data_IF_323977537938
#
_entry.id   IF_323977537938
#
_cell.length_a   1.000
_cell.length_b   1.000
_cell.length_c   1.000
_cell.angle_alpha   90.00
_cell.angle_beta   90.00
_cell.angle_gamma   90.00
#
_symmetry.space_group_name_H-M   'P 1'
#
loop_
_entity.id
_entity.type
_entity.pdbx_description
1 polymer ?
#
# COMPACT_ATOMS: atom_id res chain seq x y z
N UNK A 1 -18.45 14.68 30.94
CA UNK A 1 -18.10 13.71 30.18
C UNK A 1 -17.16 14.18 28.18
N UNK A 2 -15.80 13.73 29.04
CA UNK A 2 -14.99 13.93 27.34
C UNK A 2 -14.67 12.53 26.61
N UNK A 3 -15.54 12.05 26.41
CA UNK A 3 -15.47 11.12 25.20
C UNK A 3 -13.45 11.25 24.60
N UNK A 4 -12.74 10.59 24.99
CA UNK A 4 -11.08 10.09 24.29
C UNK A 4 -11.16 9.00 23.52
N UNK A 5 -11.20 9.54 21.88
CA UNK A 5 -11.19 8.74 21.03
C UNK A 5 -9.47 7.90 20.89
N UNK A 6 -9.62 6.97 21.74
CA UNK A 6 -8.06 6.46 21.84
C UNK A 6 -8.59 5.56 19.91
N UNK A 7 -7.95 6.77 19.20
CA UNK A 7 -7.41 5.98 17.73
C UNK A 7 -6.38 4.61 18.16
N UNK A 8 -6.89 3.49 17.85
CA UNK A 8 -5.96 2.29 17.97
C UNK A 8 -5.31 2.27 16.16
N UNK A 9 -4.48 3.73 16.04
CA UNK A 9 -2.99 3.10 15.22
C UNK A 9 -2.02 2.34 16.36
N UNK A 10 -2.58 0.52 16.08
CA UNK A 10 -1.76 -0.26 16.09
C UNK A 10 -0.26 0.05 15.25
N UNK A 11 0.73 1.15 15.90
CA UNK A 11 2.29 1.13 15.86
C UNK A 11 2.84 0.22 16.03
N UNK A 12 3.42 -0.66 14.84
CA UNK A 12 4.28 -1.57 14.86
C UNK A 12 4.09 -2.92 15.55
N UNK A 13 3.23 -3.37 14.57
CA UNK A 13 3.46 -5.76 14.52
C UNK A 13 4.22 -4.93 13.20
N UNK A 14 5.86 -5.11 13.85
CA UNK A 14 6.74 -6.17 12.39
C UNK A 14 6.25 -7.42 12.50
N UNK A 15 5.06 -7.44 11.88
CA UNK A 15 4.70 -8.81 11.25
C UNK A 15 5.38 -8.99 10.28
N UNK A 16 6.28 -9.94 10.43
CA UNK A 16 7.40 -10.77 9.46
C UNK A 16 6.15 -11.25 8.30
N UNK A 17 4.60 -11.12 8.57
CA UNK A 17 3.91 -11.70 7.73
C UNK A 17 3.29 -10.81 6.33
N UNK A 18 3.45 -11.72 5.44
CA UNK A 18 2.84 -11.09 3.95
C UNK A 18 1.15 -10.66 4.02
N UNK A 19 1.38 -9.24 4.04
CA UNK A 19 0.38 -8.66 4.05
C UNK A 19 -0.10 -8.39 2.40
N UNK A 20 -1.06 -8.03 1.94
CA UNK A 20 -2.14 -7.85 0.87
C UNK A 20 -2.44 -6.27 1.00
N UNK A 21 -1.47 -5.54 0.30
CA UNK A 21 -1.60 -4.34 -0.07
C UNK A 21 -2.11 -4.04 -1.38
N UNK A 22 -3.03 -3.04 -1.45
CA UNK A 22 -3.56 -2.14 -2.88
C UNK A 22 -3.09 -1.27 -2.91
N UNK A 23 -2.24 -1.54 -4.15
CA UNK A 23 -1.14 -0.30 -4.92
C UNK A 23 -1.90 0.24 -6.24
N UNK A 24 -2.24 1.68 -5.89
CA UNK A 24 -2.71 2.05 -7.05
C UNK A 24 -1.40 3.19 -7.90
N UNK A 25 -1.15 2.44 -9.46
CA UNK A 25 -0.15 2.65 -10.12
C UNK A 25 -0.79 3.71 -11.27
N UNK A 26 -0.27 4.80 -11.01
CA UNK A 26 -0.37 6.29 -12.30
C UNK A 26 0.75 5.79 -13.48
N UNK A 27 0.27 5.64 -14.53
CA UNK A 27 1.17 5.57 -15.76
C UNK A 27 1.45 6.80 -16.33
N UNK A 28 2.53 7.25 -16.82
CA UNK A 28 2.83 8.27 -17.58
C UNK A 28 1.98 9.16 -18.44
N UNK A 29 1.23 7.88 -18.63
CA UNK A 29 0.32 8.25 -20.06
C UNK A 29 -1.10 9.02 -19.42
N UNK A 30 -1.03 9.29 -17.77
CA UNK A 30 -2.20 9.94 -17.19
C UNK A 30 -2.91 8.53 -16.55
N UNK A 31 -2.85 7.15 -16.99
CA UNK A 31 -3.80 6.19 -16.54
C UNK A 31 -3.23 5.74 -15.38
N UNK A 32 -4.32 5.32 -14.29
CA UNK A 32 -4.45 4.60 -13.17
C UNK A 32 -4.86 2.85 -13.27
N UNK A 33 -4.13 2.50 -12.46
CA UNK A 33 -4.31 0.87 -12.01
C UNK A 33 -4.16 0.70 -11.04
N UNK A 34 -5.04 0.03 -10.34
CA UNK A 34 -5.05 -0.70 -8.89
C UNK A 34 -4.78 -2.20 -8.94
N UNK A 35 -3.78 -2.19 -8.23
CA UNK A 35 -2.85 -3.44 -8.47
C UNK A 35 -2.81 -4.18 -7.13
N UNK A 36 -3.14 -5.35 -6.78
CA UNK A 36 -3.30 -6.21 -5.22
C UNK A 36 -1.85 -6.83 -5.40
N UNK A 37 -0.78 -6.65 -4.61
CA UNK A 37 0.07 -6.71 -4.25
C UNK A 37 0.14 -7.96 -2.37
N UNK A 38 0.69 -8.79 -2.48
CA UNK A 38 1.21 -9.58 -1.09
C UNK A 38 2.75 -9.19 -1.28
N UNK A 39 3.06 -8.51 -0.28
CA UNK A 39 4.53 -7.99 0.70
C UNK A 39 4.81 -8.01 2.00
N UNK A 40 5.41 -7.48 2.46
CA UNK A 40 5.85 -7.77 4.19
C UNK A 40 5.97 -6.26 4.51
N UNK A 41 6.25 -5.00 3.27
CA UNK A 41 6.22 -3.98 3.63
C UNK A 41 5.30 -2.88 2.80
N UNK A 42 5.06 -1.72 2.75
CA UNK A 42 4.99 -1.42 1.48
C UNK A 42 5.82 -0.84 0.21
N UNK A 43 6.93 -0.38 0.70
CA UNK A 43 8.25 -0.74 0.13
C UNK A 43 8.16 -1.65 -0.93
N UNK A 44 7.89 -2.99 -0.40
CA UNK A 44 7.97 -3.80 -1.67
C UNK A 44 7.03 -3.83 -2.16
N UNK A 45 5.61 -3.18 -1.94
CA UNK A 45 4.44 -3.68 -2.52
C UNK A 45 4.63 -2.71 -3.70
N UNK A 46 4.96 -1.29 -3.50
CA UNK A 46 4.75 -0.60 -4.46
C UNK A 46 6.20 -0.76 -5.86
N UNK A 47 7.07 -1.59 -5.66
CA UNK A 47 8.14 -1.90 -6.20
C UNK A 47 7.67 -3.10 -7.23
N UNK A 48 7.01 -4.07 -6.31
CA UNK A 48 6.26 -5.28 -7.27
C UNK A 48 4.75 -4.49 -8.33
N UNK A 49 4.33 -3.63 -7.71
CA UNK A 49 2.90 -2.94 -8.36
C UNK A 49 3.87 -1.99 -9.42
N UNK A 50 4.73 -1.49 -9.22
CA UNK A 50 5.50 -0.41 -9.98
C UNK A 50 5.48 -1.83 -11.63
N UNK A 51 7.21 -2.68 -11.10
CA UNK A 51 7.20 -3.35 -11.73
C UNK A 51 5.76 -4.24 -12.95
N UNK A 52 4.77 -4.56 -12.11
CA UNK A 52 4.49 -5.23 -12.93
C UNK A 52 3.15 -4.56 -14.11
N UNK A 53 3.09 -2.96 -13.49
CA UNK A 53 2.69 -2.30 -14.54
C UNK A 53 4.03 -1.80 -15.78
N UNK A 54 5.30 -1.53 -15.26
CA UNK A 54 6.23 -1.01 -16.44
C UNK A 54 6.75 0.41 -16.65
N UNK A 55 5.64 0.81 -16.33
CA UNK A 55 5.16 2.02 -16.93
C UNK A 55 5.19 3.10 -16.20
N UNK A 56 5.03 2.23 -14.65
CA UNK A 56 4.57 3.45 -13.20
C UNK A 56 5.44 4.73 -13.21
N UNK A 57 4.97 5.49 -13.28
CA UNK A 57 5.47 7.42 -12.88
C UNK A 57 4.90 7.27 -11.07
N UNK A 58 4.14 7.60 -10.82
CA UNK A 58 3.58 7.08 -9.60
C UNK A 58 2.86 5.85 -8.88
N UNK A 59 3.41 5.73 -7.52
CA UNK A 59 2.34 4.52 -6.74
C UNK A 59 2.18 4.92 -5.92
N UNK A 60 1.27 4.49 -5.11
CA UNK A 60 -0.08 4.72 -3.91
C UNK A 60 -0.17 3.56 -3.09
N UNK A 61 0.32 3.13 -1.93
CA UNK A 61 0.55 2.13 -1.35
C UNK A 61 -0.92 2.39 -0.11
N UNK A 62 -1.88 1.35 -0.01
CA UNK A 62 -2.79 1.32 0.83
C UNK A 62 -3.03 0.15 1.49
N UNK A 63 -2.59 0.40 2.80
CA UNK A 63 -2.37 -1.06 3.64
C UNK A 63 -4.44 -1.35 4.31
N UNK A 64 -4.45 -2.56 4.03
CA UNK A 64 -5.84 -3.11 3.59
C UNK A 64 -5.70 -3.35 5.21
N UNK A 65 -6.47 -3.12 5.92
CA UNK A 65 -6.47 -3.70 7.51
C UNK A 65 -7.86 -4.81 7.51
#
# INVERSE_FOLDING_TARGET
MTHIMNFAASTTSRSNRMKEYQVEVITFDGDSQTVYVEARNEEEASDRAADMVGNADYTMVYEVA
#
